data_IF_944039152150
#
_entry.id   IF_944039152150
#
_cell.length_a   1.000
_cell.length_b   1.000
_cell.length_c   1.000
_cell.angle_alpha   90.00
_cell.angle_beta   90.00
_cell.angle_gamma   90.00
#
_symmetry.space_group_name_H-M   'P 1'
#
loop_
_entity.id
_entity.type
_entity.pdbx_description
1 polymer ?
#
# COMPACT_ATOMS: atom_id res chain seq x y z
N UNK A 1 -20.20 -31.93 48.18
CA UNK A 1 -19.68 -32.56 50.10
C UNK A 1 -18.71 -31.60 50.21
N UNK A 2 -18.57 -31.11 51.72
CA UNK A 2 -17.30 -30.84 52.83
C UNK A 2 -16.31 -31.65 52.55
N UNK A 3 -15.07 -30.81 52.41
CA UNK A 3 -13.84 -31.76 52.09
C UNK A 3 -13.47 -32.13 53.48
N UNK A 4 -14.17 -30.98 54.45
CA UNK A 4 -13.58 -31.61 55.82
C UNK A 4 -14.44 -32.32 56.72
N UNK A 5 -15.85 -32.04 56.60
CA UNK A 5 -16.22 -32.97 57.93
C UNK A 5 -17.80 -34.11 57.03
N UNK A 6 -17.30 -33.86 55.63
CA UNK A 6 -18.21 -34.70 54.62
C UNK A 6 -19.43 -34.30 54.05
N UNK A 7 -20.16 -33.18 55.22
CA UNK A 7 -21.32 -32.97 55.04
C UNK A 7 -21.64 -32.67 53.59
N UNK A 8 -23.64 -33.16 53.20
CA UNK A 8 -23.71 -32.75 52.07
C UNK A 8 -23.89 -31.64 51.25
N UNK A 9 -24.15 -30.98 50.36
CA UNK A 9 -24.53 -30.17 49.38
C UNK A 9 -25.00 -29.08 49.96
N UNK A 10 -26.14 -29.77 50.38
CA UNK A 10 -26.87 -28.47 50.81
C UNK A 10 -26.85 -27.69 52.12
N UNK A 11 -25.35 -27.74 52.93
CA UNK A 11 -25.02 -27.10 54.01
C UNK A 11 -23.78 -26.53 53.55
N UNK A 12 -23.70 -26.07 52.11
CA UNK A 12 -22.55 -25.39 51.33
C UNK A 12 -23.18 -24.74 50.75
N UNK A 13 -22.56 -23.24 51.52
CA UNK A 13 -23.08 -21.85 51.03
C UNK A 13 -22.00 -21.26 50.39
N UNK A 14 -22.33 -20.47 49.31
CA UNK A 14 -21.42 -19.39 48.85
C UNK A 14 -21.54 -18.39 49.51
N UNK A 15 -19.51 -17.92 50.14
CA UNK A 15 -19.51 -16.83 50.53
C UNK A 15 -18.94 -15.74 49.81
N UNK A 16 -20.18 -14.81 49.85
CA UNK A 16 -20.50 -13.58 49.25
C UNK A 16 -19.17 -12.31 49.76
N UNK A 17 -17.99 -12.85 50.04
CA UNK A 17 -16.99 -12.24 50.40
C UNK A 17 -16.23 -11.87 49.29
N UNK A 18 -15.01 -11.18 49.35
CA UNK A 18 -13.93 -10.35 47.90
C UNK A 18 -13.80 -12.07 46.89
N UNK A 19 -13.81 -12.76 47.58
CA UNK A 19 -13.61 -14.00 46.45
C UNK A 19 -14.78 -14.95 46.41
N UNK A 20 -15.41 -14.96 45.56
CA UNK A 20 -16.71 -15.48 44.57
C UNK A 20 -16.32 -16.84 44.53
N UNK A 21 -15.33 -17.57 44.92
CA UNK A 21 -15.36 -18.84 45.10
C UNK A 21 -14.94 -19.33 46.47
N UNK A 22 -15.17 -19.02 47.51
CA UNK A 22 -15.38 -19.42 48.70
C UNK A 22 -16.50 -19.90 48.93
N UNK A 23 -16.50 -21.32 49.30
CA UNK A 23 -17.79 -22.46 49.93
C UNK A 23 -17.67 -22.17 51.13
N UNK A 24 -18.21 -21.78 52.52
CA UNK A 24 -18.84 -22.14 53.70
C UNK A 24 -19.38 -23.22 54.32
N UNK A 25 -19.12 -24.16 54.72
CA UNK A 25 -19.58 -25.37 55.29
C UNK A 25 -20.10 -24.97 56.31
N UNK A 26 -22.00 -24.80 56.54
CA UNK A 26 -22.46 -24.27 58.00
C UNK A 26 -21.95 -25.33 59.12
N UNK A 27 -21.82 -26.64 58.70
CA UNK A 27 -21.76 -27.61 59.86
C UNK A 27 -20.79 -27.84 60.72
N UNK A 28 -19.57 -27.61 60.26
CA UNK A 28 -17.94 -27.21 60.33
C UNK A 28 -17.33 -25.79 60.36
N UNK A 29 -17.65 -24.80 59.33
CA UNK A 29 -17.14 -23.94 59.70
C UNK A 29 -16.10 -23.70 58.28
N UNK A 30 -15.73 -24.87 57.78
CA UNK A 30 -14.56 -24.87 57.09
C UNK A 30 -14.87 -23.99 55.99
N UNK A 31 -14.09 -23.32 55.45
CA UNK A 31 -14.08 -22.13 53.69
C UNK A 31 -13.24 -22.94 53.30
N UNK A 32 -14.06 -23.92 52.27
CA UNK A 32 -13.26 -24.89 50.92
C UNK A 32 -13.22 -23.51 49.43
N UNK A 33 -12.45 -24.22 49.20
CA UNK A 33 -12.65 -23.61 47.46
C UNK A 33 -13.17 -24.36 46.46
N UNK A 34 -14.74 -23.49 45.95
CA UNK A 34 -14.72 -24.19 44.44
C UNK A 34 -14.21 -23.49 43.72
N UNK A 35 -13.40 -24.98 42.46
CA UNK A 35 -13.09 -25.10 41.42
C UNK A 35 -13.62 -24.30 40.32
N UNK A 36 -13.08 -23.03 40.04
CA UNK A 36 -13.92 -22.00 38.95
C UNK A 36 -14.10 -23.26 37.59
N UNK A 37 -15.17 -23.59 37.24
CA UNK A 37 -15.10 -24.12 35.81
C UNK A 37 -14.96 -22.98 35.11
N UNK A 38 -13.66 -22.73 34.61
CA UNK A 38 -13.38 -21.58 33.98
C UNK A 38 -14.27 -21.71 32.56
N UNK A 39 -15.32 -20.59 32.50
CA UNK A 39 -16.13 -20.51 30.97
C UNK A 39 -14.93 -20.57 30.03
N UNK A 40 -14.99 -21.27 29.08
CA UNK A 40 -14.37 -21.60 28.24
C UNK A 40 -14.53 -19.70 27.45
N UNK A 41 -13.45 -18.86 27.15
CA UNK A 41 -13.49 -17.70 26.53
C UNK A 41 -14.51 -17.49 24.94
N UNK A 42 -15.48 -17.00 24.88
CA UNK A 42 -15.80 -17.36 23.96
C UNK A 42 -14.97 -16.03 22.45
N UNK A 43 -13.67 -15.93 22.86
CA UNK A 43 -12.72 -15.04 22.17
C UNK A 43 -12.73 -15.75 20.42
N UNK A 44 -12.55 -15.22 19.95
CA UNK A 44 -12.55 -15.29 18.11
C UNK A 44 -11.61 -15.99 17.83
N UNK A 45 -10.23 -15.46 18.94
CA UNK A 45 -8.94 -15.68 18.09
C UNK A 45 -7.98 -16.23 19.96
N UNK A 46 -6.81 -17.24 19.86
CA UNK A 46 -6.43 -17.33 20.74
C UNK A 46 -4.74 -16.67 20.17
N UNK A 47 -3.90 -16.25 21.34
CA UNK A 47 -2.31 -16.36 20.82
C UNK A 47 -1.93 -17.64 21.01
N UNK A 48 -1.07 -17.77 19.76
CA UNK A 48 -0.27 -19.40 19.25
C UNK A 48 0.45 -19.68 20.07
N UNK A 49 0.99 -18.59 20.98
CA UNK A 49 2.52 -18.74 21.78
C UNK A 49 2.30 -19.08 23.19
N UNK A 50 1.06 -18.49 23.77
CA UNK A 50 0.61 -19.02 25.27
C UNK A 50 -0.84 -19.28 25.08
N UNK A 51 -1.44 -19.68 24.23
CA UNK A 51 -3.46 -20.07 24.21
C UNK A 51 -3.95 -19.38 24.88
N UNK A 52 -3.71 -17.97 25.32
CA UNK A 52 -4.90 -17.25 25.84
C UNK A 52 -5.47 -16.71 24.95
N UNK A 53 -6.63 -16.30 25.24
CA UNK A 53 -7.45 -15.22 24.51
C UNK A 53 -6.74 -13.97 24.07
N UNK A 54 -6.66 -13.81 22.58
CA UNK A 54 -6.75 -12.22 21.86
C UNK A 54 -7.90 -11.20 22.70
N UNK A 55 -7.61 -10.34 22.91
CA UNK A 55 -8.31 -8.96 22.88
C UNK A 55 -8.36 -8.37 21.78
N UNK A 56 -9.55 -7.48 21.22
CA UNK A 56 -9.71 -7.29 20.51
C UNK A 56 -9.21 -5.47 21.12
N UNK A 57 -7.75 -5.41 20.05
CA UNK A 57 -7.54 -3.46 20.10
C UNK A 57 -7.47 -2.86 19.45
N UNK A 58 -7.88 -2.76 17.99
CA UNK A 58 -8.54 -1.68 17.25
C UNK A 58 -9.66 -2.17 16.23
N UNK A 59 -10.45 -1.80 15.79
CA UNK A 59 -11.17 -1.30 14.49
C UNK A 59 -10.99 -0.56 13.61
N UNK A 60 -10.88 -0.90 12.55
CA UNK A 60 -11.00 0.18 11.15
C UNK A 60 -12.16 -0.29 10.38
N UNK A 61 -12.18 0.64 9.59
CA UNK A 61 -13.13 -0.45 8.57
C UNK A 61 -12.80 -1.23 7.51
N UNK A 62 -11.71 -1.41 7.31
CA UNK A 62 -10.72 -2.64 6.43
C UNK A 62 -9.84 -3.50 7.12
N UNK A 63 -9.83 -3.45 8.72
CA UNK A 63 -9.06 -4.33 9.81
C UNK A 63 -9.43 -4.24 11.04
N UNK A 64 -9.49 -5.60 11.78
CA UNK A 64 -9.80 -5.54 12.97
C UNK A 64 -8.40 -6.06 13.61
N UNK A 65 -7.76 -5.59 14.68
CA UNK A 65 -6.19 -6.14 14.99
C UNK A 65 -6.62 -6.57 16.69
N UNK A 66 -6.42 -7.56 16.51
CA UNK A 66 -6.80 -8.92 18.35
C UNK A 66 -5.10 -9.00 18.63
N UNK A 67 -5.01 -8.77 19.98
CA UNK A 67 -3.83 -8.27 20.47
C UNK A 67 -3.89 -8.97 21.46
N UNK A 68 -2.37 -10.29 21.98
CA UNK A 68 -2.41 -10.87 23.57
C UNK A 68 -2.21 -9.91 24.40
N UNK A 69 -3.05 -9.88 25.48
CA UNK A 69 -2.57 -9.03 26.66
C UNK A 69 -1.49 -9.57 27.60
N UNK A 70 -1.07 -11.02 27.49
CA UNK A 70 -0.01 -11.85 28.70
C UNK A 70 1.17 -10.95 28.72
N UNK A 71 1.74 -10.78 29.75
CA UNK A 71 3.11 -10.39 29.78
C UNK A 71 3.74 -11.25 30.32
N UNK A 72 3.71 -12.81 30.36
CA UNK A 72 3.96 -14.16 30.25
C UNK A 72 4.28 -14.71 29.30
N UNK A 73 3.40 -14.41 28.43
CA UNK A 73 3.85 -15.01 27.14
C UNK A 73 5.20 -14.82 26.53
N UNK A 74 5.39 -16.08 26.18
CA UNK A 74 6.73 -16.73 25.47
C UNK A 74 7.09 -15.12 24.23
N UNK A 75 6.14 -15.39 23.49
CA UNK A 75 6.29 -14.04 22.66
C UNK A 75 6.99 -13.02 23.00
N UNK A 76 5.84 -12.42 24.11
CA UNK A 76 5.98 -11.06 24.31
C UNK A 76 7.61 -11.23 25.53
N UNK A 77 8.22 -12.23 26.07
CA UNK A 77 9.36 -12.21 26.93
C UNK A 77 10.66 -12.09 25.85
N UNK A 78 10.50 -13.33 24.81
CA UNK A 78 11.65 -13.19 23.53
C UNK A 78 11.94 -11.48 22.92
N UNK A 79 10.61 -11.29 22.72
CA UNK A 79 10.56 -9.67 21.78
C UNK A 79 11.60 -8.60 23.33
N UNK A 80 11.10 -8.40 24.48
CA UNK A 80 11.12 -7.52 25.59
C UNK A 80 12.68 -7.84 26.01
N UNK A 81 13.50 -9.49 25.82
CA UNK A 81 14.50 -8.99 26.34
C UNK A 81 15.74 -9.14 24.79
N UNK A 82 15.14 -8.80 23.68
CA UNK A 82 16.06 -8.28 22.36
C UNK A 82 15.86 -6.69 22.19
N UNK A 83 15.48 -6.44 23.23
CA UNK A 83 15.85 -4.90 23.21
C UNK A 83 16.63 -4.17 23.70
N UNK A 84 17.61 -3.19 23.01
CA UNK A 84 18.70 -2.71 22.89
C UNK A 84 18.32 -1.84 24.43
N UNK A 85 19.30 -0.96 25.01
CA UNK A 85 19.24 -0.89 26.29
C UNK A 85 18.83 0.75 26.06
N UNK A 86 19.23 1.32 24.90
CA UNK A 86 18.79 2.96 24.33
C UNK A 86 17.32 2.28 24.27
N UNK A 87 16.67 1.19 23.02
CA UNK A 87 15.18 0.72 23.19
C UNK A 87 14.46 0.80 24.68
N UNK A 88 14.95 0.74 25.60
CA UNK A 88 14.25 0.17 26.80
C UNK A 88 13.99 1.58 27.59
N UNK A 89 15.06 2.75 27.77
CA UNK A 89 15.23 3.60 28.01
C UNK A 89 13.97 4.77 27.15
N UNK A 90 13.93 4.58 25.85
CA UNK A 90 13.18 5.49 24.92
C UNK A 90 11.09 4.93 25.76
N UNK A 91 11.44 3.05 25.59
CA UNK A 91 9.94 2.70 25.61
C UNK A 91 9.79 3.21 27.57
N UNK A 92 10.77 3.40 28.32
CA UNK A 92 10.49 3.98 29.71
C UNK A 92 9.48 5.32 29.04
N UNK A 93 9.95 6.19 28.27
CA UNK A 93 9.85 7.96 28.46
C UNK A 93 8.61 7.88 27.28
N UNK A 94 8.63 7.01 26.90
CA UNK A 94 7.53 6.95 25.62
C UNK A 94 5.96 6.17 26.31
N UNK A 95 5.01 6.32 27.01
CA UNK A 95 4.27 5.68 26.90
C UNK A 95 3.02 5.26 26.13
N UNK A 96 3.60 5.36 25.10
CA UNK A 96 3.04 4.91 23.78
C UNK A 96 3.82 5.04 22.88
N UNK A 97 4.46 4.38 21.87
CA UNK A 97 5.46 4.52 20.96
C UNK A 97 4.76 2.64 20.25
N UNK A 98 4.44 3.41 19.14
CA UNK A 98 3.76 2.55 18.28
C UNK A 98 4.52 1.49 17.34
N UNK A 99 5.91 1.78 17.74
CA UNK A 99 6.76 0.38 16.28
C UNK A 99 7.00 -0.46 17.73
N UNK A 100 7.23 -0.22 19.02
CA UNK A 100 7.43 -1.55 20.18
C UNK A 100 5.90 -2.31 19.92
N UNK A 101 5.81 -2.93 19.19
CA UNK A 101 4.53 -4.11 19.38
C UNK A 101 5.19 -5.44 19.56
N UNK A 102 5.84 -5.52 21.40
CA UNK A 102 6.08 -6.54 21.78
C UNK A 102 5.16 -8.01 21.90
N UNK A 103 3.77 -7.26 22.22
CA UNK A 103 2.78 -8.15 22.46
C UNK A 103 2.10 -8.95 20.83
N UNK A 104 2.07 -9.98 20.64
CA UNK A 104 1.57 -10.36 19.62
C UNK A 104 0.39 -10.07 19.31
N UNK A 105 0.47 -9.58 17.94
CA UNK A 105 -1.17 -9.46 17.16
C UNK A 105 -1.38 -10.15 15.89
N UNK A 106 -3.10 -10.41 16.05
CA UNK A 106 -3.38 -11.22 14.78
C UNK A 106 -4.09 -9.86 14.03
N UNK A 107 -4.26 -9.91 13.20
CA UNK A 107 -4.85 -9.16 12.13
C UNK A 107 -5.81 -9.69 11.31
N UNK A 108 -7.44 -9.15 11.36
CA UNK A 108 -8.28 -9.46 10.39
C UNK A 108 -8.73 -8.90 9.64
N UNK A 109 -8.46 -9.15 8.35
CA UNK A 109 -8.92 -8.04 7.20
C UNK A 109 -10.68 -8.50 6.75
N UNK A 110 -11.44 -7.09 6.87
CA UNK A 110 -12.73 -7.18 5.70
C UNK A 110 -12.70 -6.04 4.84
N UNK A 111 -11.86 -6.63 3.95
CA UNK A 111 -11.57 -6.36 2.65
C UNK A 111 -12.85 -6.64 1.52
N UNK A 112 -13.23 -5.52 0.96
CA UNK A 112 -14.28 -5.56 0.33
C UNK A 112 -13.84 -5.88 -1.37
N UNK A 113 -14.33 -6.08 -2.15
CA UNK A 113 -13.73 -5.76 -3.66
C UNK A 113 -14.13 -4.75 -4.38
N UNK A 114 -14.38 -3.47 -3.91
CA UNK A 114 -14.31 -2.25 -3.88
C UNK A 114 -12.77 -1.61 -3.80
N UNK A 115 -12.50 -1.87 -2.25
CA UNK A 115 -11.20 -1.90 -1.78
C UNK A 115 -10.02 -2.05 -2.48
N UNK A 116 -10.33 -3.25 -2.97
CA UNK A 116 -9.22 -3.68 -4.25
C UNK A 116 -8.83 -3.16 -5.18
N UNK A 117 -9.30 -2.38 -6.02
CA UNK A 117 -9.80 -1.53 -6.70
C UNK A 117 -8.36 -0.09 -7.15
N UNK A 118 -8.12 -0.34 -7.82
CA UNK A 118 -7.11 1.25 -8.04
C UNK A 118 -7.56 2.25 -8.47
N UNK A 119 -7.53 3.27 -7.89
CA UNK A 119 -8.27 4.80 -8.31
C UNK A 119 -7.29 5.27 -9.93
N UNK A 120 -8.32 5.07 -10.35
CA UNK A 120 -8.07 5.91 -11.69
C UNK A 120 -8.66 7.19 -12.26
N UNK A 121 -8.48 7.87 -13.22
CA UNK A 121 -8.91 9.43 -13.98
C UNK A 121 -10.75 9.05 -13.98
N UNK A 122 -11.41 10.07 -13.65
CA UNK A 122 -12.92 10.24 -13.83
C UNK A 122 -12.69 9.77 -15.61
N UNK A 123 -13.59 8.44 -15.99
CA UNK A 123 -14.09 8.50 -17.25
C UNK A 123 -14.75 9.94 -18.38
N UNK A 124 -15.78 10.31 -17.17
CA UNK A 124 -16.24 11.28 -17.75
C UNK A 124 -15.38 12.87 -17.57
N UNK A 125 -15.25 13.39 -18.83
CA UNK A 125 -14.30 14.43 -18.60
C UNK A 125 -15.04 15.51 -19.29
N UNK A 126 -14.80 16.59 -19.02
CA UNK A 126 -15.20 18.37 -19.53
C UNK A 126 -15.18 18.50 -20.77
N UNK A 127 -14.17 17.82 -21.63
CA UNK A 127 -13.98 18.12 -23.08
C UNK A 127 -13.70 16.44 -23.77
N UNK A 128 -14.42 16.57 -24.58
CA UNK A 128 -14.21 15.29 -25.50
C UNK A 128 -13.04 15.46 -26.54
N UNK A 129 -11.81 14.79 -26.26
CA UNK A 129 -10.95 15.05 -27.64
C UNK A 129 -11.11 14.54 -29.39
N UNK A 130 -12.11 13.85 -29.26
CA UNK A 130 -12.95 13.98 -30.61
C UNK A 130 -13.37 15.23 -30.97
N UNK A 131 -13.77 15.90 -30.08
CA UNK A 131 -14.69 16.91 -30.46
C UNK A 131 -13.93 19.14 -30.71
N UNK A 132 -12.70 18.26 -29.91
CA UNK A 132 -11.96 19.24 -29.97
C UNK A 132 -11.71 20.55 -31.19
N UNK A 133 -11.35 21.49 -31.24
CA UNK A 133 -11.23 22.48 -31.87
C UNK A 133 -9.68 22.30 -32.55
N UNK A 134 -8.72 22.36 -31.41
CA UNK A 134 -6.98 22.09 -31.38
C UNK A 134 -7.16 20.86 -31.91
N UNK A 135 -5.82 20.73 -32.71
CA UNK A 135 -5.47 19.55 -33.19
C UNK A 135 -4.73 18.51 -32.52
N UNK A 136 -4.99 17.52 -32.36
CA UNK A 136 -4.09 16.42 -31.33
C UNK A 136 -2.60 16.58 -31.42
N UNK A 137 -2.01 18.21 -32.10
CA UNK A 137 -0.60 18.27 -31.85
C UNK A 137 -0.52 18.91 -31.04
N UNK A 138 -1.37 20.11 -30.54
CA UNK A 138 -1.79 20.83 -29.69
C UNK A 138 -1.52 20.08 -28.38
N UNK A 139 -2.76 19.16 -28.18
CA UNK A 139 -3.13 18.27 -26.98
C UNK A 139 -1.55 17.80 -26.56
N UNK A 140 -0.51 17.27 -27.71
CA UNK A 140 0.65 16.90 -27.72
C UNK A 140 1.82 17.86 -26.99
N UNK A 141 2.02 18.93 -27.58
CA UNK A 141 2.54 19.89 -26.94
C UNK A 141 1.92 20.29 -25.61
N UNK A 142 0.74 20.45 -25.22
CA UNK A 142 0.36 20.83 -23.58
C UNK A 142 0.79 19.59 -22.96
N UNK A 143 0.60 18.26 -23.15
CA UNK A 143 1.33 16.79 -22.64
C UNK A 143 2.60 17.04 -21.83
N UNK A 144 3.54 17.29 -23.22
CA UNK A 144 4.61 17.50 -23.26
C UNK A 144 5.22 18.59 -22.07
N UNK A 145 4.71 19.98 -22.50
CA UNK A 145 5.21 20.23 -21.06
C UNK A 145 4.52 19.99 -19.87
N UNK A 146 3.23 19.87 -19.78
CA UNK A 146 2.69 19.59 -18.52
C UNK A 146 3.62 18.00 -17.81
N UNK A 147 3.39 17.03 -18.84
CA UNK A 147 3.92 16.09 -18.10
C UNK A 147 5.65 15.59 -17.76
N UNK A 148 6.14 15.67 -19.00
CA UNK A 148 7.34 15.99 -19.91
C UNK A 148 8.24 16.43 -19.14
N UNK A 149 7.74 17.30 -18.93
CA UNK A 149 8.83 18.81 -18.00
C UNK A 149 8.30 19.46 -17.04
N UNK A 150 7.48 18.51 -16.59
CA UNK A 150 6.96 19.04 -14.88
C UNK A 150 6.16 20.25 -14.70
N UNK A 151 5.37 20.97 -16.09
CA UNK A 151 5.44 22.13 -15.74
C UNK A 151 3.67 22.22 -14.87
N UNK A 152 3.45 23.38 -14.55
CA UNK A 152 2.19 23.53 -13.83
C UNK A 152 1.12 24.33 -15.38
N UNK A 153 0.00 24.25 -14.82
CA UNK A 153 -1.10 24.54 -15.69
C UNK A 153 -0.93 25.82 -16.46
N UNK A 154 -0.52 26.92 -15.80
CA UNK A 154 -0.77 28.43 -15.91
C UNK A 154 1.32 28.56 -16.75
N UNK A 155 2.06 27.94 -16.64
CA UNK A 155 3.39 28.14 -16.59
C UNK A 155 3.44 27.38 -18.06
N UNK A 156 2.29 26.14 -18.86
CA UNK A 156 2.35 25.51 -19.71
C UNK A 156 1.90 26.15 -20.93
N UNK A 157 0.49 27.14 -20.34
CA UNK A 157 -0.06 28.12 -20.91
C UNK A 157 0.74 29.42 -21.31
N UNK A 158 1.58 29.90 -20.96
CA UNK A 158 2.75 31.03 -21.04
C UNK A 158 3.48 30.46 -21.69
N UNK A 159 4.08 29.61 -21.76
CA UNK A 159 5.12 29.28 -22.90
C UNK A 159 4.60 28.37 -24.16
N UNK A 160 3.15 28.04 -23.80
CA UNK A 160 2.21 27.70 -25.33
C UNK A 160 2.24 29.15 -26.31
N UNK A 161 1.83 30.16 -25.65
CA UNK A 161 1.78 31.30 -26.18
C UNK A 161 2.94 31.78 -26.36
N UNK A 162 3.92 31.98 -25.72
CA UNK A 162 5.37 33.04 -25.64
C UNK A 162 6.11 31.96 -26.77
N UNK A 163 6.40 30.79 -27.15
CA UNK A 163 7.00 29.95 -28.00
C UNK A 163 6.21 30.04 -29.73
N UNK A 164 4.99 29.49 -29.16
CA UNK A 164 4.03 28.71 -30.28
C UNK A 164 3.07 29.78 -30.79
N UNK A 165 2.88 30.69 -29.94
CA UNK A 165 2.04 31.78 -30.53
C UNK A 165 0.42 31.31 -30.35
N UNK A 166 0.16 29.86 -29.24
CA UNK A 166 -0.92 29.16 -29.37
C UNK A 166 -1.55 30.17 -27.60
N UNK A 167 -2.83 30.29 -28.19
CA UNK A 167 -3.46 30.76 -26.82
C UNK A 167 -5.01 30.30 -26.71
N UNK A 168 -4.08 29.36 -25.71
CA UNK A 168 -5.08 28.60 -24.71
C UNK A 168 -5.29 28.95 -23.28
N UNK A 169 -6.62 28.85 -22.13
CA UNK A 169 -6.65 29.17 -20.98
C UNK A 169 -5.62 28.32 -20.01
N UNK A 170 -5.72 28.49 -18.67
CA UNK A 170 -5.24 27.17 -18.06
C UNK A 170 -6.18 26.39 -17.72
N UNK A 171 -7.33 26.55 -17.92
CA UNK A 171 -8.49 25.46 -17.64
C UNK A 171 -8.23 24.43 -18.79
N UNK A 172 -8.42 25.37 -20.09
CA UNK A 172 -8.44 24.67 -21.29
C UNK A 172 -6.92 23.22 -21.00
N UNK A 173 -5.93 24.33 -20.57
CA UNK A 173 -4.38 22.68 -20.46
C UNK A 173 -5.22 22.12 -19.45
N UNK A 174 -5.78 22.16 -18.70
CA UNK A 174 -6.26 20.86 -17.14
C UNK A 174 -7.29 20.04 -17.98
N UNK A 175 -8.45 20.48 -18.85
CA UNK A 175 -8.90 19.70 -19.69
C UNK A 175 -8.48 19.12 -20.20
N UNK A 176 -7.52 19.13 -21.30
CA UNK A 176 -7.08 18.27 -22.22
C UNK A 176 -6.21 17.67 -21.42
N UNK A 177 -5.10 17.90 -20.13
CA UNK A 177 -4.71 16.88 -19.44
C UNK A 177 -5.08 15.74 -18.79
N UNK A 178 -6.65 15.93 -18.09
CA UNK A 178 -7.53 15.15 -17.77
C UNK A 178 -8.26 14.28 -18.74
N UNK A 179 -9.01 14.75 -19.96
CA UNK A 179 -9.17 14.08 -20.92
C UNK A 179 -8.05 12.59 -21.62
N UNK A 180 -7.13 13.23 -21.91
CA UNK A 180 -5.82 12.27 -22.31
C UNK A 180 -5.71 11.55 -20.94
N UNK A 181 -5.28 12.05 -19.88
CA UNK A 181 -5.33 10.73 -18.75
C UNK A 181 -6.58 9.38 -18.89
N UNK A 182 -7.97 10.19 -19.07
CA UNK A 182 -9.12 9.01 -18.91
C UNK A 182 -8.99 8.77 -20.62
N UNK A 183 -8.76 8.93 -21.47
CA UNK A 183 -8.53 8.36 -22.52
C UNK A 183 -7.16 7.09 -22.64
N UNK A 184 -5.61 7.60 -21.79
CA UNK A 184 -5.57 6.35 -22.03
C UNK A 184 -5.36 5.79 -20.63
N UNK A 185 -5.95 5.71 -19.41
CA UNK A 185 -5.90 4.99 -18.51
C UNK A 185 -6.83 3.44 -18.86
N UNK A 186 -7.29 3.32 -19.55
CA UNK A 186 -8.14 2.06 -20.25
C UNK A 186 -7.03 1.11 -20.93
N UNK A 187 -6.00 2.08 -21.69
CA UNK A 187 -5.18 1.13 -21.98
C UNK A 187 -4.23 0.86 -21.31
N UNK A 188 -3.55 1.45 -20.57
CA UNK A 188 -2.82 1.34 -19.61
C UNK A 188 -2.87 0.14 -18.70
N UNK A 189 -4.31 0.32 -18.28
CA UNK A 189 -4.89 -0.77 -17.56
C UNK A 189 -4.72 -2.59 -18.25
N UNK A 190 -4.66 -2.40 -19.32
CA UNK A 190 -4.48 -3.55 -20.25
C UNK A 190 -2.90 -3.89 -20.55
N UNK A 191 -2.55 -2.88 -21.00
CA UNK A 191 -1.05 -3.11 -21.13
C UNK A 191 0.27 -2.80 -19.92
N UNK A 192 -0.24 -2.88 -19.08
CA UNK A 192 0.70 -3.03 -18.24
C UNK A 192 1.83 -4.18 -17.94
N UNK A 193 2.83 -4.26 -18.05
CA UNK A 193 3.61 -5.53 -18.40
C UNK A 193 3.37 -6.58 -16.61
N UNK A 194 3.03 -7.46 -16.66
CA UNK A 194 3.58 -8.54 -15.29
C UNK A 194 4.37 -8.43 -14.76
N UNK A 195 5.48 -8.23 -13.84
CA UNK A 195 6.63 -8.79 -13.07
C UNK A 195 7.34 -9.43 -13.72
N UNK A 196 8.77 -9.77 -13.88
CA UNK A 196 9.42 -10.66 -13.94
C UNK A 196 9.60 -11.16 -12.12
N UNK A 197 11.08 -12.43 -12.25
CA UNK A 197 10.72 -12.72 -11.05
C UNK A 197 11.11 -11.86 -9.73
N UNK A 198 11.55 -10.51 -9.66
CA UNK A 198 12.41 -9.88 -8.94
C UNK A 198 11.41 -8.39 -9.50
N UNK A 199 11.06 -8.05 -8.83
CA UNK A 199 10.36 -6.83 -8.35
C UNK A 199 10.15 -5.58 -7.31
N UNK A 200 10.55 -4.42 -7.04
CA UNK A 200 10.48 -3.38 -6.05
C UNK A 200 8.99 -2.62 -6.00
N UNK A 201 8.58 -2.54 -4.69
CA UNK A 201 7.82 -1.86 -5.01
C UNK A 201 8.03 -0.50 -3.60
N UNK A 202 7.30 0.68 -3.49
CA UNK A 202 7.54 1.66 -2.30
C UNK A 202 6.43 2.30 -2.59
N UNK A 203 6.02 3.36 -2.21
CA UNK A 203 5.34 4.47 -2.09
C UNK A 203 5.86 5.73 -1.34
N UNK A 204 4.94 6.84 -2.27
CA UNK A 204 5.09 8.43 -2.32
C UNK A 204 4.05 8.73 -2.19
N UNK A 205 4.66 10.28 -1.27
CA UNK A 205 3.55 10.72 -0.82
C UNK A 205 3.39 12.17 -1.69
N UNK A 206 1.95 12.94 -1.55
CA UNK A 206 1.50 13.95 -2.57
C UNK A 206 0.84 14.92 -1.74
N UNK A 207 0.34 15.99 -1.80
CA UNK A 207 -0.60 16.64 -1.47
C UNK A 207 -1.61 16.83 -2.38
N UNK A 208 -2.68 16.64 -1.34
CA UNK A 208 -4.63 16.73 -2.54
C UNK A 208 -5.24 17.52 -1.71
N UNK A 209 -5.84 18.04 -2.32
CA UNK A 209 -6.41 19.20 -1.29
C UNK A 209 -5.79 19.44 0.25
N UNK A 210 -4.90 19.64 0.33
CA UNK A 210 -4.11 19.96 1.72
C UNK A 210 -4.12 18.79 2.39
N UNK A 211 -4.64 17.46 2.15
CA UNK A 211 -4.22 16.38 2.93
C UNK A 211 -3.46 15.26 2.02
N UNK A 212 -2.71 14.81 2.83
CA UNK A 212 -1.40 13.62 2.19
C UNK A 212 -2.42 12.27 1.76
N UNK A 213 -1.88 12.33 0.40
CA UNK A 213 -2.21 10.89 -0.21
C UNK A 213 -0.64 10.45 -0.65
N UNK A 214 -1.29 9.08 -0.79
CA UNK A 214 0.03 8.01 -1.23
C UNK A 214 -0.12 7.34 -2.74
N UNK A 215 1.31 7.97 -3.25
CA UNK A 215 1.28 6.80 -4.60
C UNK A 215 2.15 5.76 -4.52
N UNK A 216 1.27 4.80 -5.01
CA UNK A 216 1.75 3.19 -4.68
C UNK A 216 2.77 2.63 -6.63
N UNK A 217 4.16 2.30 -5.96
CA UNK A 217 4.47 1.72 -7.53
C UNK A 217 4.72 -0.04 -7.36
N UNK A 218 4.71 -0.15 -8.46
CA UNK A 218 5.07 -1.77 -8.75
C UNK A 218 5.99 -1.70 -9.97
N UNK A 219 7.49 -2.03 -9.47
CA UNK A 219 8.37 -1.64 -10.57
C UNK A 219 9.20 -2.72 -11.14
N UNK A 220 9.43 -3.45 -12.71
CA UNK A 220 9.85 -4.43 -12.87
C UNK A 220 11.43 -4.15 -12.55
N UNK A 221 12.29 -5.33 -12.20
CA UNK A 221 14.10 -5.05 -11.86
C UNK A 221 14.69 -4.68 -13.19
N UNK A 222 13.89 -5.73 -14.03
CA UNK A 222 15.01 -5.97 -15.34
C UNK A 222 14.48 -5.07 -16.19
N UNK A 223 12.95 -4.97 -16.65
CA UNK A 223 13.00 -4.48 -17.89
C UNK A 223 12.80 -2.26 -17.23
N UNK A 224 12.64 -2.03 -15.89
CA UNK A 224 12.44 -1.15 -15.24
C UNK A 224 11.21 -0.55 -15.66
N UNK A 225 10.10 -0.98 -15.81
CA UNK A 225 8.51 -1.13 -16.65
C UNK A 225 8.00 -0.60 -14.84
N UNK A 226 6.81 0.19 -14.93
CA UNK A 226 6.08 -0.15 -14.01
C UNK A 226 5.03 -0.66 -14.26
N UNK A 227 5.25 -1.84 -13.51
CA UNK A 227 4.08 -2.83 -13.29
C UNK A 227 2.68 -2.54 -12.76
N UNK A 228 2.66 -1.90 -11.64
CA UNK A 228 1.53 -1.29 -11.20
C UNK A 228 1.51 -0.11 -10.78
N UNK A 229 0.27 0.54 -10.45
CA UNK A 229 -0.06 1.49 -9.58
C UNK A 229 -1.03 2.58 -9.09
N UNK A 230 -1.11 2.80 -8.07
CA UNK A 230 -1.89 3.28 -7.22
C UNK A 230 -2.25 4.61 -6.73
N UNK A 231 -3.23 5.34 -6.30
CA UNK A 231 -3.26 6.25 -5.65
C UNK A 231 -4.21 6.38 -4.69
N UNK A 232 -3.83 6.31 -3.44
CA UNK A 232 -4.89 6.35 -2.04
C UNK A 232 -4.70 7.39 -1.52
N UNK A 233 -5.89 7.82 -0.24
CA UNK A 233 -6.09 8.70 0.74
C UNK A 233 -5.49 7.82 2.21
N UNK A 234 -5.13 6.88 2.00
CA UNK A 234 -4.15 5.97 3.06
C UNK A 234 -3.15 5.59 2.53
N UNK A 235 -2.04 5.10 3.95
CA UNK A 235 -1.08 4.20 3.92
C UNK A 235 -0.96 2.76 4.19
N UNK A 236 -2.36 2.26 3.66
CA UNK A 236 -3.21 1.02 4.44
C UNK A 236 -2.42 -0.24 3.30
N UNK A 237 -3.35 -0.93 3.98
CA UNK A 237 -3.30 -2.94 3.37
C UNK A 237 -3.94 -2.85 2.61
N UNK A 238 -5.19 -2.38 1.82
CA UNK A 238 -6.21 -2.36 0.85
C UNK A 238 -5.59 -1.31 -0.04
N UNK A 239 -5.19 -0.36 -0.37
CA UNK A 239 -4.57 0.31 -1.18
C UNK A 239 -2.73 -0.22 -1.80
N UNK A 240 -1.80 -0.70 -0.73
CA UNK A 240 -0.71 -2.22 -0.86
C UNK A 240 -1.56 -3.11 -2.00
N UNK A 241 -2.51 -3.86 -1.45
CA UNK A 241 -3.19 -4.82 -1.73
C UNK A 241 -3.46 -4.72 -3.39
N UNK A 242 -4.39 -3.61 -3.23
CA UNK A 242 -4.63 -3.31 -4.57
C UNK A 242 -3.65 -3.26 -5.66
N UNK A 243 -2.55 -2.81 -5.48
CA UNK A 243 -1.92 -2.36 -6.47
C UNK A 243 -1.03 -3.66 -6.58
N UNK A 244 -0.92 -4.39 -5.84
CA UNK A 244 -0.20 -6.00 -5.81
C UNK A 244 -1.36 -6.64 -6.71
N UNK A 245 -2.56 -6.42 -6.91
CA UNK A 245 -3.26 -7.02 -7.72
C UNK A 245 -3.61 -6.46 -9.04
N UNK A 246 -3.12 -5.11 -9.39
CA UNK A 246 -2.57 -4.35 -10.85
C UNK A 246 -1.55 -4.68 -10.96
N UNK A 247 -0.35 -5.13 -10.48
CA UNK A 247 0.76 -5.42 -10.74
C UNK A 247 0.54 -7.05 -11.18
N UNK A 248 0.35 -7.83 -10.53
CA UNK A 248 0.63 -9.25 -10.63
C UNK A 248 -0.56 -9.94 -11.14
N UNK A 249 -2.04 -9.21 -11.27
CA UNK A 249 -2.92 -9.89 -11.33
C UNK A 249 -4.03 -11.02 -10.05
N UNK A 250 -4.93 -11.49 -10.46
CA UNK A 250 -5.58 -12.35 -9.02
C UNK A 250 -4.25 -13.79 -8.92
N UNK A 251 -4.03 -14.28 -7.79
CA UNK A 251 -3.23 -15.38 -7.32
C UNK A 251 -3.26 -16.30 -8.09
N UNK A 252 -4.41 -16.89 -8.28
CA UNK A 252 -4.76 -18.18 -9.10
C UNK A 252 -4.36 -18.06 -10.69
N UNK A 253 -3.94 -16.59 -11.25
CA UNK A 253 -3.53 -16.50 -12.33
C UNK A 253 -2.16 -16.60 -12.31
N UNK A 254 -1.57 -16.96 -11.34
CA UNK A 254 -0.20 -17.33 -10.61
C UNK A 254 0.26 -18.12 -10.42
N UNK A 255 -0.39 -19.28 -10.13
CA UNK A 255 -0.51 -20.81 -9.45
C UNK A 255 1.12 -21.46 -9.87
N UNK A 256 1.55 -21.83 -9.05
CA UNK A 256 3.11 -22.19 -9.87
C UNK A 256 3.98 -21.47 -9.58
N UNK A 257 3.89 -19.96 -9.89
CA UNK A 257 5.08 -19.10 -9.94
C UNK A 257 5.66 -18.56 -8.53
N UNK A 258 6.90 -18.02 -8.60
CA UNK A 258 7.44 -17.22 -7.38
C UNK A 258 7.79 -15.67 -8.10
N UNK A 259 7.46 -15.40 -7.31
CA UNK A 259 7.93 -13.65 -7.45
C UNK A 259 8.69 -13.04 -5.72
N UNK A 260 9.25 -12.47 -5.77
CA UNK A 260 9.99 -11.56 -4.88
C UNK A 260 9.91 -10.03 -5.28
N UNK A 261 9.20 -9.18 -4.28
CA UNK A 261 8.96 -8.27 -3.64
C UNK A 261 10.05 -7.52 -2.77
N UNK A 262 10.40 -6.79 -3.21
CA UNK A 262 12.11 -6.09 -2.82
C UNK A 262 10.82 -4.86 -1.99
N UNK A 263 11.03 -4.29 -1.12
CA UNK A 263 10.20 -3.45 -0.27
C UNK A 263 11.13 -2.56 1.20
N UNK A 264 10.56 -1.26 1.33
CA UNK A 264 11.08 -1.11 2.85
C UNK A 264 10.22 -1.68 4.14
N UNK A 265 10.60 -1.15 4.52
CA UNK A 265 10.26 -1.80 5.96
C UNK A 265 8.15 -1.54 6.53
N UNK A 266 7.78 -0.84 5.56
CA UNK A 266 6.18 -0.54 5.49
C UNK A 266 5.35 -1.67 6.25
N UNK A 267 4.73 -1.37 6.96
CA UNK A 267 4.08 -3.23 7.63
C UNK A 267 3.08 -3.21 6.54
N UNK A 268 2.33 -2.30 5.84
CA UNK A 268 1.33 -2.38 5.17
C UNK A 268 1.56 -3.77 3.88
N UNK A 269 2.53 -3.40 3.33
CA UNK A 269 3.18 -4.77 2.08
C UNK A 269 3.04 -6.08 2.92
N UNK A 270 3.71 -6.17 4.34
CA UNK A 270 3.69 -7.28 4.77
C UNK A 270 2.11 -7.85 4.84
N UNK A 271 1.57 -7.08 5.63
CA UNK A 271 0.37 -7.90 5.32
C UNK A 271 -0.43 -7.80 4.14
N UNK A 272 -0.44 -7.01 2.82
CA UNK A 272 -0.74 -7.09 1.43
C UNK A 272 -0.47 -8.32 1.07
N UNK A 273 0.92 -8.64 1.52
CA UNK A 273 1.32 -9.95 0.71
C UNK A 273 0.50 -11.48 1.02
N UNK A 274 0.88 -11.51 2.79
CA UNK A 274 -0.28 -12.43 3.42
C UNK A 274 -1.70 -12.54 2.64
N UNK A 275 -2.27 -11.25 2.64
CA UNK A 275 -3.66 -11.44 1.98
C UNK A 275 -3.77 -11.94 0.46
N UNK A 276 -2.69 -11.47 -0.34
CA UNK A 276 -2.32 -11.90 -1.71
C UNK A 276 -2.36 -13.62 -1.57
N UNK A 277 -1.23 -14.05 -0.67
CA UNK A 277 -1.14 -15.24 -0.67
C UNK A 277 -2.04 -16.27 0.15
N UNK A 278 -3.16 -15.37 0.60
CA UNK A 278 -4.09 -16.22 1.15
C UNK A 278 -4.74 -17.72 0.58
N UNK A 279 -5.03 -18.67 1.11
CA UNK A 279 -5.30 -19.93 0.61
C UNK A 279 -4.62 -20.57 -0.27
N UNK A 280 -3.84 -20.36 -1.06
CA UNK A 280 -2.48 -20.61 -1.85
C UNK A 280 -1.75 -21.88 -0.94
N UNK A 281 -1.18 -23.04 -1.51
CA UNK A 281 -0.67 -24.13 -0.75
C UNK A 281 0.70 -23.74 -0.61
N UNK A 282 1.38 -22.87 -1.52
CA UNK A 282 2.95 -22.17 -1.48
C UNK A 282 2.60 -20.11 -2.14
N UNK A 283 3.57 -19.82 -0.97
CA UNK A 283 2.92 -18.43 -1.46
C UNK A 283 3.89 -18.12 -2.61
N UNK A 284 2.82 -17.20 -3.70
CA UNK A 284 2.91 -16.42 -5.01
C UNK A 284 4.08 -15.54 -4.94
N UNK A 285 3.93 -14.80 -4.20
CA UNK A 285 4.95 -13.09 -3.89
C UNK A 285 5.40 -13.66 -1.89
N UNK A 286 6.72 -13.33 -2.44
CA UNK A 286 8.27 -13.58 -0.67
C UNK A 286 8.16 -11.99 -1.35
N UNK A 287 8.62 -11.59 0.17
CA UNK A 287 8.85 -10.43 0.67
C UNK A 287 10.40 -10.41 0.95
N UNK A 288 11.30 -9.04 0.28
CA UNK A 288 13.00 -9.29 0.75
C UNK A 288 12.32 -7.77 1.40
N UNK A 289 12.87 -7.52 3.05
CA UNK A 289 12.85 -6.30 3.34
C UNK A 289 14.23 -5.79 3.46
N UNK A 290 14.44 -4.34 2.47
CA UNK A 290 15.47 -3.71 2.58
C UNK A 290 15.82 -2.63 3.37
N UNK A 291 16.19 -2.15 5.25
CA UNK A 291 15.88 -1.23 5.36
C UNK A 291 17.55 -0.42 5.58
N UNK A 292 17.02 1.27 6.01
CA UNK A 292 18.59 1.76 6.05
C UNK A 292 19.56 1.93 4.73
N UNK A 293 20.66 2.87 4.65
CA UNK A 293 21.35 3.02 3.57
C UNK A 293 22.81 2.46 3.86
N UNK A 294 22.91 1.26 5.09
CA UNK A 294 24.04 0.45 5.37
C UNK A 294 23.46 -0.98 4.57
N UNK A 295 24.80 -2.00 4.09
CA UNK A 295 24.48 -3.34 3.45
C UNK A 295 25.12 -4.03 4.66
N UNK A 296 24.34 -3.83 6.18
CA UNK A 296 24.60 -4.74 7.08
C UNK A 296 24.83 -6.25 7.08
N UNK A 297 24.08 -6.85 5.89
CA UNK A 297 24.22 -8.38 5.93
C UNK A 297 23.90 -8.80 3.87
N UNK A 298 24.05 -9.53 3.78
CA UNK A 298 24.24 -10.16 2.28
C UNK A 298 22.97 -9.54 1.59
N UNK A 299 22.16 -10.35 2.19
CA UNK A 299 20.31 -9.94 1.80
C UNK A 299 20.28 -8.74 1.63
N UNK A 300 20.84 -7.80 2.54
CA UNK A 300 20.55 -6.58 1.88
C UNK A 300 21.59 -6.11 0.50
N UNK A 301 22.92 -6.14 0.68
CA UNK A 301 23.37 -6.30 -0.17
C UNK A 301 22.93 -6.54 -1.71
N UNK A 302 22.65 -7.48 -1.61
CA UNK A 302 21.97 -8.44 -2.64
C UNK A 302 20.96 -7.49 -3.45
N UNK A 303 19.97 -7.39 -2.46
CA UNK A 303 18.66 -6.98 -3.19
C UNK A 303 18.47 -5.32 -3.01
N UNK A 304 19.61 -4.53 -2.30
CA UNK A 304 19.46 -2.82 -2.54
C UNK A 304 19.46 -2.23 -3.60
N UNK A 305 19.88 -2.90 -4.60
CA UNK A 305 20.06 -2.27 -6.29
C UNK A 305 18.33 -2.48 -6.83
N UNK A 306 17.46 -3.10 -6.03
CA UNK A 306 16.10 -3.57 -6.77
C UNK A 306 15.42 -2.11 -6.26
N UNK A 307 15.84 -1.84 -4.48
CA UNK A 307 14.91 -0.87 -4.03
C UNK A 307 15.27 0.27 -4.48
N UNK A 308 16.78 0.84 -4.43
CA UNK A 308 17.25 1.76 -4.93
C UNK A 308 16.29 1.92 -6.57
N UNK A 309 15.97 1.17 -7.14
CA UNK A 309 15.44 1.50 -8.19
C UNK A 309 14.10 2.01 -8.25
N UNK A 310 13.15 1.71 -7.21
CA UNK A 310 11.85 2.57 -6.86
C UNK A 310 12.23 3.72 -6.18
N UNK A 311 13.16 3.65 -5.42
CA UNK A 311 13.55 4.85 -4.67
C UNK A 311 13.84 6.25 -5.84
N UNK A 312 14.46 5.57 -7.25
CA UNK A 312 14.76 6.66 -8.39
C UNK A 312 13.48 6.94 -8.72
N UNK A 313 12.46 5.58 -8.71
CA UNK A 313 11.49 6.10 -9.56
C UNK A 313 10.65 7.06 -8.74
N UNK A 314 10.20 7.17 -7.50
CA UNK A 314 9.79 7.85 -6.47
C UNK A 314 10.70 8.94 -6.80
N UNK A 315 11.71 9.68 -6.85
CA UNK A 315 12.54 10.72 -7.17
C UNK A 315 12.02 11.28 -8.26
N UNK A 316 11.95 10.56 -9.37
CA UNK A 316 11.28 11.42 -11.13
C UNK A 316 9.72 11.46 -10.75
N UNK A 317 8.74 10.74 -10.15
CA UNK A 317 8.03 11.07 -9.73
C UNK A 317 7.50 12.70 -8.95
N UNK A 318 7.89 12.82 -8.22
CA UNK A 318 8.27 14.09 -7.14
C UNK A 318 8.61 15.03 -8.15
N UNK A 319 9.66 14.91 -8.88
CA UNK A 319 10.02 16.08 -9.80
C UNK A 319 8.61 16.97 -10.78
N UNK A 320 7.64 15.79 -10.88
CA UNK A 320 6.58 16.20 -11.38
C UNK A 320 5.49 16.66 -10.27
N UNK A 321 5.61 16.36 -9.32
CA UNK A 321 4.32 16.84 -8.17
C UNK A 321 4.97 18.11 -7.45
N UNK A 322 5.70 18.12 -6.83
CA UNK A 322 6.64 19.17 -6.05
C UNK A 322 6.61 20.34 -6.71
N UNK A 323 7.14 20.83 -7.82
CA UNK A 323 7.16 22.54 -8.46
C UNK A 323 4.92 23.13 -8.55
N UNK A 324 3.86 21.90 -8.52
CA UNK A 324 2.66 22.30 -8.22
C UNK A 324 2.52 22.55 -6.64
N UNK A 325 3.13 22.39 -5.82
CA UNK A 325 2.34 22.72 -4.49
C UNK A 325 1.32 22.00 -4.17
N UNK A 326 1.29 21.09 -4.13
CA UNK A 326 -0.19 20.25 -4.27
C UNK A 326 -1.18 19.69 -5.52
N UNK A 327 -1.91 19.35 -5.07
CA UNK A 327 -3.28 19.01 -6.47
C UNK A 327 -4.33 19.13 -5.74
N UNK A 328 -4.76 20.18 -6.81
CA UNK A 328 -6.64 20.94 -6.23
C UNK A 328 -7.59 20.05 -6.72
N UNK A 329 -7.76 18.57 -6.84
CA UNK A 329 -8.31 17.49 -6.71
C UNK A 329 -7.75 15.66 -6.82
N UNK A 330 -8.57 15.45 -6.64
CA UNK A 330 -7.84 13.51 -6.65
C UNK A 330 -8.09 12.80 -8.12
N UNK A 331 -8.82 13.55 -8.70
CA UNK A 331 -8.88 13.25 -10.00
C UNK A 331 -7.99 14.08 -10.75
N UNK A 332 -7.13 15.35 -10.63
CA UNK A 332 -6.30 15.78 -11.13
C UNK A 332 -4.60 14.98 -11.01
N UNK A 333 -4.40 14.92 -9.71
CA UNK A 333 -3.28 13.67 -8.96
C UNK A 333 -3.31 12.70 -9.59
N UNK A 334 -4.56 11.71 -9.89
CA UNK A 334 -4.86 10.58 -10.65
C UNK A 334 -4.94 10.40 -12.01
N UNK A 335 -4.27 11.83 -12.67
CA UNK A 335 -4.69 12.15 -14.32
C UNK A 335 -3.15 11.87 -14.50
N UNK A 336 -2.48 12.93 -13.81
CA UNK A 336 -1.01 13.21 -13.15
C UNK A 336 -0.42 11.63 -13.36
N UNK A 337 -0.60 11.00 -12.26
CA UNK A 337 -0.27 9.71 -12.28
C UNK A 337 0.01 8.70 -13.33
N UNK A 338 -1.53 8.61 -13.75
CA UNK A 338 -1.76 7.93 -14.93
C UNK A 338 -0.94 8.30 -15.91
N UNK A 339 -0.85 9.85 -16.42
CA UNK A 339 0.24 10.15 -17.88
C UNK A 339 1.96 10.02 -17.65
N UNK A 340 2.17 10.33 -15.71
CA UNK A 340 3.21 9.90 -15.75
C UNK A 340 3.41 8.76 -15.88
N UNK A 341 2.92 7.84 -15.51
CA UNK A 341 3.00 6.05 -16.09
C UNK A 341 3.49 5.64 -17.59
N UNK A 342 2.51 6.51 -18.22
CA UNK A 342 2.31 6.20 -19.44
C UNK A 342 3.58 6.61 -19.99
N UNK A 343 4.08 8.29 -19.62
CA UNK A 343 5.50 8.42 -20.46
C UNK A 343 6.45 7.94 -19.81
N UNK A 344 6.72 7.33 -18.41
CA UNK A 344 8.00 6.70 -17.63
C UNK A 344 7.94 5.54 -18.36
N UNK A 345 6.60 4.79 -18.69
CA UNK A 345 6.85 3.40 -19.45
C UNK A 345 6.99 3.41 -21.02
N UNK A 346 6.53 4.45 -21.55
CA UNK A 346 6.41 4.30 -23.39
C UNK A 346 7.48 5.60 -23.90
N UNK A 347 7.20 6.59 -23.25
CA UNK A 347 7.92 8.00 -23.90
C UNK A 347 9.49 8.03 -23.46
N UNK A 348 9.71 7.98 -22.18
CA UNK A 348 10.77 8.37 -21.47
C UNK A 348 11.96 7.57 -21.82
N UNK A 349 12.91 7.77 -22.67
CA UNK A 349 14.42 7.01 -22.90
C UNK A 349 15.17 7.83 -21.45
N UNK A 350 15.62 5.90 -21.21
CA UNK A 350 16.22 5.85 -19.77
C UNK A 350 17.63 5.77 -19.76
N UNK A 351 18.53 6.98 -19.23
CA UNK A 351 19.95 7.09 -19.37
C UNK A 351 20.61 5.60 -19.72
N UNK A 352 20.14 4.65 -18.51
CA UNK A 352 21.32 3.71 -17.96
C UNK A 352 20.86 2.73 -19.52
N UNK A 353 19.52 2.44 -20.00
CA UNK A 353 19.24 1.24 -20.92
C UNK A 353 18.84 2.08 -22.26
N UNK A 354 19.43 3.40 -22.60
CA UNK A 354 19.66 4.09 -23.76
C UNK A 354 17.95 3.87 -24.32
N UNK A 355 16.61 2.93 -24.02
CA UNK A 355 15.85 3.10 -24.26
C UNK A 355 14.49 3.46 -23.60
N UNK A 356 13.48 2.98 -23.77
CA UNK A 356 12.03 3.69 -23.22
C UNK A 356 12.02 1.87 -22.45
N UNK A 357 11.27 1.82 -21.64
CA UNK A 357 10.82 0.37 -20.53
C UNK A 357 10.15 -0.62 -21.56
N UNK A 358 9.16 0.50 -22.34
CA UNK A 358 8.44 -0.79 -23.24
C UNK A 358 8.59 -0.18 -24.42
N UNK A 359 8.54 -0.82 -25.32
CA UNK A 359 8.70 -0.64 -26.69
C UNK A 359 7.02 -0.96 -27.07
N UNK A 360 6.47 0.36 -28.05
CA UNK A 360 5.43 0.34 -29.05
C UNK A 360 5.57 0.02 -30.32
N UNK A 361 5.50 -0.34 -31.33
CA UNK A 361 6.04 -0.29 -32.51
C UNK A 361 5.62 0.52 -33.02
N UNK A 362 4.82 1.40 -33.06
CA UNK A 362 4.04 2.48 -33.75
C UNK A 362 4.60 3.97 -32.81
N UNK A 363 5.40 3.29 -31.98
CA UNK A 363 6.38 4.90 -31.31
C UNK A 363 7.53 4.81 -32.07
N UNK A 364 8.18 3.64 -32.55
CA UNK A 364 9.61 3.98 -32.91
C UNK A 364 9.69 4.59 -34.25
N UNK A 365 11.17 5.35 -34.27
CA UNK A 365 11.29 6.31 -34.94
C UNK A 365 10.94 7.91 -35.05
N UNK A 366 9.74 7.63 -33.85
CA UNK A 366 9.43 9.36 -33.66
C UNK A 366 10.28 10.27 -32.65
N UNK A 367 10.79 10.58 -32.72
CA UNK A 367 11.64 11.99 -31.85
C UNK A 367 11.15 13.23 -30.98
N UNK A 368 9.75 13.40 -31.88
CA UNK A 368 9.33 14.67 -31.06
C UNK A 368 8.44 14.11 -30.15
N UNK A 369 8.29 14.82 -28.68
CA UNK A 369 7.41 14.01 -27.46
C UNK A 369 6.17 14.74 -28.05
N UNK A 370 5.89 15.55 -28.57
CA UNK A 370 4.26 16.18 -29.05
C UNK A 370 3.90 14.90 -30.03
N UNK A 371 4.33 14.62 -30.91
CA UNK A 371 4.08 13.58 -32.08
C UNK A 371 3.74 11.86 -31.53
N UNK A 372 4.80 11.70 -29.99
CA UNK A 372 4.67 10.95 -29.61
C UNK A 372 3.63 10.81 -28.48
N UNK A 373 3.02 11.77 -28.22
CA UNK A 373 2.28 11.69 -26.96
C UNK A 373 0.90 11.70 -28.53
N UNK A 374 0.77 12.43 -29.42
CA UNK A 374 -0.07 12.45 -30.25
C UNK A 374 -0.64 10.58 -30.50
N UNK A 375 0.55 9.84 -31.37
CA UNK A 375 0.68 8.70 -31.71
C UNK A 375 0.27 7.54 -30.55
N UNK A 376 0.53 7.86 -29.08
CA UNK A 376 -0.13 6.82 -27.89
C UNK A 376 -1.47 7.38 -27.67
N UNK A 377 -2.31 8.52 -27.65
CA UNK A 377 -3.37 9.32 -27.86
C UNK A 377 -4.54 8.08 -28.94
N UNK A 378 -3.40 8.28 -30.02
CA UNK A 378 -4.31 7.55 -31.30
C UNK A 378 -4.28 6.26 -30.90
N UNK A 379 -3.32 5.42 -30.02
CA UNK A 379 -3.41 4.02 -29.82
C UNK A 379 -4.10 3.44 -28.95
N UNK A 380 -4.81 4.76 -28.07
CA UNK A 380 -5.46 4.36 -26.80
C UNK A 380 -7.37 4.78 -27.00
N UNK A 381 -7.06 5.01 -28.36
CA UNK A 381 -8.74 5.53 -29.01
C UNK A 381 -8.81 4.18 -29.82
N UNK A 382 -8.02 3.37 -30.13
CA UNK A 382 -8.72 2.11 -30.72
C UNK A 382 -8.64 0.69 -29.75
#
# INVERSE_FOLDING_TARGET
RCEKCNAPAEYLYLNDGKKANQVLCKICGHLGTTERVRRQSQAKYFCPHCSKPLSQWKTSSTETIYKCMSNDCPHYLKKKSALTPEEQVKRKQQKFDPNYKLHYQYREYHLKPEDLKCHRPACKTKVDLSKIHNSYHIVGLVLTFFVNAGLSSRLTRDLLKGIFGIKLSHQTVINYVNAAAAQIAPFLDCNLPKPGKIAAADETYLIVENEWHYTWFVIDSVTKAICGYNLSDTRGVAPALATLYNAYGTPDSNKGKQFTLVRDGCPSYDSAMMAYNHGLPEPVISGQKVIGLENLDEVSKEYRPHKQLVERLNRSYKFHTRPRAGMKSLNGASALTTLFVAYYNYLRVHSGMKHTPLKLEKLQGISSYPKQWETLLAISAA
#
